data_IF_547002276685
#
_entry.id   IF_547002276685
#
_cell.length_a   1.000
_cell.length_b   1.000
_cell.length_c   1.000
_cell.angle_alpha   90.00
_cell.angle_beta   90.00
_cell.angle_gamma   90.00
#
_symmetry.space_group_name_H-M   'P 1'
#
loop_
_entity.id
_entity.type
_entity.pdbx_description
1 polymer ?
#
# COMPACT_ATOMS: atom_id res chain seq x y z
N UNK A 1 23.07 54.35 29.79
CA UNK A 1 23.33 55.77 29.34
C UNK A 1 22.48 56.31 30.16
N UNK A 2 22.82 57.44 31.11
CA UNK A 2 21.91 58.09 31.40
C UNK A 2 21.92 59.88 31.88
N UNK A 3 21.09 60.71 31.18
CA UNK A 3 20.99 62.33 31.54
C UNK A 3 19.99 62.45 32.92
N UNK A 4 20.30 63.54 33.20
CA UNK A 4 19.74 64.10 33.88
C UNK A 4 19.09 65.36 33.59
N UNK A 5 17.51 65.55 33.33
CA UNK A 5 17.11 66.95 32.46
C UNK A 5 16.19 67.81 34.14
N UNK A 6 16.03 68.83 33.31
CA UNK A 6 14.73 69.66 34.13
C UNK A 6 13.69 69.25 33.47
N UNK A 7 12.76 70.08 34.10
CA UNK A 7 10.96 69.73 33.58
C UNK A 7 10.93 70.30 31.92
N UNK A 8 11.83 71.03 31.53
CA UNK A 8 11.55 71.68 30.16
C UNK A 8 12.58 70.55 29.29
N UNK A 9 13.21 69.94 29.77
CA UNK A 9 14.37 68.75 28.96
C UNK A 9 15.74 68.97 28.52
N UNK A 10 15.87 70.51 29.24
CA UNK A 10 16.83 70.99 29.46
C UNK A 10 18.31 70.17 30.14
N UNK A 11 19.08 69.39 29.75
CA UNK A 11 20.23 68.54 29.76
C UNK A 11 21.08 69.65 31.26
N UNK A 12 21.06 69.30 32.60
CA UNK A 12 21.75 69.39 33.09
C UNK A 12 23.15 68.54 33.32
N UNK A 13 22.99 67.19 33.24
CA UNK A 13 23.93 66.02 33.30
C UNK A 13 23.70 64.84 32.48
N UNK A 14 25.09 64.69 32.14
CA UNK A 14 24.92 63.20 31.16
C UNK A 14 26.08 62.53 31.48
N UNK A 15 26.02 61.25 32.00
CA UNK A 15 26.99 60.32 31.74
C UNK A 15 28.18 60.64 31.16
N UNK A 16 30.00 60.00 31.44
CA UNK A 16 30.67 60.16 30.46
C UNK A 16 31.05 59.62 29.07
N UNK A 17 30.61 58.64 28.92
CA UNK A 17 30.28 57.80 27.94
C UNK A 17 28.98 57.80 27.29
N UNK A 18 28.30 59.06 27.26
CA UNK A 18 26.54 59.10 26.78
C UNK A 18 26.82 59.13 25.32
N UNK A 19 25.95 58.10 24.44
CA UNK A 19 25.50 58.07 23.26
C UNK A 19 24.29 58.36 23.09
N UNK A 20 23.79 58.98 21.74
CA UNK A 20 22.26 59.01 21.68
C UNK A 20 21.68 57.73 20.78
N UNK A 21 22.61 56.83 20.75
CA UNK A 21 22.33 55.55 20.10
C UNK A 21 21.30 54.79 21.33
N UNK A 22 20.30 54.04 20.82
CA UNK A 22 19.10 53.64 21.84
C UNK A 22 18.52 54.78 22.04
N UNK A 23 18.21 56.01 22.35
CA UNK A 23 17.29 56.59 23.12
C UNK A 23 16.52 56.94 22.45
N UNK A 24 15.36 56.13 21.04
CA UNK A 24 14.40 56.16 21.18
C UNK A 24 13.51 55.44 22.32
N UNK A 25 14.62 53.80 23.38
CA UNK A 25 14.13 53.11 24.28
C UNK A 25 14.20 53.83 25.84
N UNK A 26 13.71 55.21 25.69
CA UNK A 26 14.12 56.25 27.22
C UNK A 26 13.91 56.13 28.13
N UNK A 27 13.72 55.19 29.63
CA UNK A 27 13.07 55.37 30.46
C UNK A 27 12.80 56.39 31.17
N UNK A 28 11.92 57.27 31.73
CA UNK A 28 12.14 58.55 32.77
C UNK A 28 11.79 58.28 33.91
N UNK A 29 12.65 58.86 34.97
CA UNK A 29 11.65 58.91 36.09
C UNK A 29 12.29 60.09 36.71
N UNK A 30 11.25 60.65 37.30
CA UNK A 30 11.11 61.97 38.78
C UNK A 30 12.49 61.76 39.63
N UNK A 31 13.59 62.21 40.19
CA UNK A 31 14.39 62.14 41.10
C UNK A 31 13.83 61.95 41.88
N UNK A 32 13.41 63.53 42.54
CA UNK A 32 12.65 63.77 43.74
C UNK A 32 11.35 64.32 43.77
N UNK A 33 10.31 63.22 43.98
CA UNK A 33 8.80 63.63 43.93
C UNK A 33 8.40 64.53 44.68
N UNK A 34 9.05 65.09 45.68
CA UNK A 34 8.69 66.10 47.01
C UNK A 34 8.90 67.36 46.57
N UNK A 35 9.82 67.75 44.88
CA UNK A 35 10.67 69.25 45.04
C UNK A 35 8.88 69.65 44.37
N UNK A 36 9.46 71.15 44.03
CA UNK A 36 8.70 72.08 43.29
C UNK A 36 8.44 72.08 42.10
N UNK A 37 7.59 72.19 41.54
CA UNK A 37 7.52 71.90 39.81
C UNK A 37 8.44 72.44 39.16
N UNK A 38 9.19 73.68 39.74
CA UNK A 38 10.18 74.41 39.08
C UNK A 38 11.56 73.89 39.20
N UNK A 39 12.07 72.75 40.14
CA UNK A 39 13.00 72.06 40.39
C UNK A 39 13.26 71.07 40.32
N UNK A 40 11.64 69.83 39.60
CA UNK A 40 11.82 68.57 39.30
C UNK A 40 13.10 67.71 38.42
N UNK A 41 13.89 67.75 38.92
CA UNK A 41 15.06 66.89 37.91
C UNK A 41 14.25 65.62 37.30
N UNK A 42 14.72 65.05 36.03
CA UNK A 42 14.37 63.79 35.66
C UNK A 42 15.42 63.05 35.44
N UNK A 43 15.67 61.94 35.59
CA UNK A 43 16.68 60.88 35.27
C UNK A 43 16.01 60.09 33.73
N UNK A 44 16.59 60.24 33.13
CA UNK A 44 16.40 59.39 31.63
C UNK A 44 17.67 58.02 31.59
N UNK A 45 17.57 57.30 31.74
CA UNK A 45 18.13 56.07 31.04
C UNK A 45 17.61 55.09 30.02
N UNK A 46 18.49 54.98 29.39
CA UNK A 46 18.71 54.07 28.38
C UNK A 46 19.80 53.09 27.78
N UNK A 47 19.61 52.05 26.97
CA UNK A 47 20.64 51.39 26.86
C UNK A 47 21.02 51.29 25.04
N UNK A 48 21.98 52.02 24.83
CA UNK A 48 22.39 51.77 23.52
C UNK A 48 22.47 50.58 22.75
N UNK A 49 23.22 49.45 23.70
CA UNK A 49 23.26 48.14 22.85
C UNK A 49 22.13 47.32 23.22
N UNK A 50 20.99 47.67 23.67
CA UNK A 50 20.36 46.58 23.97
C UNK A 50 19.98 45.69 22.93
N UNK A 51 19.39 46.52 21.99
CA UNK A 51 18.99 45.36 20.48
C UNK A 51 20.49 44.06 20.74
N UNK A 52 21.97 44.12 20.46
CA UNK A 52 22.75 43.67 20.49
C UNK A 52 22.97 42.72 21.90
N UNK A 53 22.26 43.02 22.58
CA UNK A 53 22.66 42.48 24.06
C UNK A 53 21.23 40.93 23.81
N UNK A 54 20.17 41.31 23.51
CA UNK A 54 19.16 40.99 23.52
C UNK A 54 19.68 39.74 22.13
N UNK A 55 20.19 40.18 21.39
CA UNK A 55 20.71 39.10 20.14
C UNK A 55 21.77 37.93 20.56
N UNK A 56 22.85 38.58 21.36
CA UNK A 56 23.73 37.89 22.06
C UNK A 56 22.95 36.62 22.70
N UNK A 57 22.46 36.91 23.90
CA UNK A 57 21.53 36.10 24.38
C UNK A 57 20.58 34.91 23.63
N UNK A 58 20.20 35.26 22.71
CA UNK A 58 18.74 34.67 21.63
C UNK A 58 20.11 33.80 21.24
N UNK A 59 21.42 34.20 20.36
CA UNK A 59 22.03 33.58 19.55
C UNK A 59 22.25 31.95 19.91
N UNK A 60 22.48 31.68 21.23
CA UNK A 60 22.12 29.91 21.76
C UNK A 60 20.80 29.67 21.63
N UNK A 61 19.70 30.28 22.25
CA UNK A 61 18.47 29.57 22.03
C UNK A 61 18.49 29.02 20.35
N UNK A 62 18.49 29.87 19.42
CA UNK A 62 18.60 29.50 18.03
C UNK A 62 18.85 28.15 17.68
N UNK A 63 19.82 27.73 17.76
CA UNK A 63 20.70 26.12 17.85
C UNK A 63 19.65 24.91 18.38
N UNK A 64 19.67 25.13 19.69
CA UNK A 64 18.79 25.17 20.39
C UNK A 64 17.31 24.10 20.07
N UNK A 65 16.78 25.15 19.47
CA UNK A 65 15.65 25.10 18.98
C UNK A 65 15.17 24.21 17.95
N UNK A 66 16.47 24.53 16.69
CA UNK A 66 16.52 23.74 15.92
C UNK A 66 17.07 22.10 16.29
N UNK A 67 17.97 22.37 16.51
CA UNK A 67 18.21 20.64 17.75
C UNK A 67 17.26 20.15 18.20
N UNK A 68 16.40 20.54 19.26
CA UNK A 68 14.96 19.64 19.56
C UNK A 68 14.20 19.73 18.62
N UNK A 69 13.90 20.25 17.66
CA UNK A 69 12.87 20.30 16.40
C UNK A 69 13.46 18.92 15.44
N UNK A 70 14.65 19.00 15.40
CA UNK A 70 15.01 17.86 14.77
C UNK A 70 14.76 16.29 15.40
N UNK A 71 15.20 16.21 16.66
CA UNK A 71 14.73 15.68 17.35
C UNK A 71 13.48 14.88 17.50
N UNK A 72 12.99 16.15 17.53
CA UNK A 72 11.45 15.52 17.67
C UNK A 72 10.62 14.99 16.51
N UNK A 73 11.13 15.22 15.30
CA UNK A 73 11.06 15.07 14.12
C UNK A 73 11.30 13.38 13.85
N UNK A 74 12.69 13.22 14.03
CA UNK A 74 13.26 11.88 13.99
C UNK A 74 12.53 10.53 15.03
N UNK A 75 11.89 11.20 16.09
CA UNK A 75 11.55 10.61 17.01
C UNK A 75 9.67 10.53 16.39
N UNK A 76 9.19 10.95 15.97
CA UNK A 76 7.98 11.00 15.17
C UNK A 76 8.10 9.80 13.76
N UNK A 77 9.09 10.09 13.12
CA UNK A 77 9.53 9.27 12.07
C UNK A 77 9.89 7.65 12.84
N UNK A 78 10.61 7.58 13.56
CA UNK A 78 10.73 6.35 14.35
C UNK A 78 9.47 5.72 14.91
N UNK A 79 8.85 6.64 15.73
CA UNK A 79 7.54 6.09 15.98
C UNK A 79 6.72 5.28 14.43
N UNK A 80 6.66 6.18 13.77
CA UNK A 80 5.84 5.57 12.19
C UNK A 80 6.45 4.96 11.75
N UNK A 81 8.12 4.37 11.72
CA UNK A 81 8.47 2.94 11.10
C UNK A 81 7.88 1.98 12.15
N UNK A 82 8.51 2.23 13.12
CA UNK A 82 7.95 1.03 14.34
C UNK A 82 6.86 0.57 14.12
N UNK A 83 5.76 1.56 13.77
CA UNK A 83 4.18 0.98 13.42
C UNK A 83 3.69 0.42 12.63
N UNK A 84 4.59 0.55 11.38
CA UNK A 84 4.57 0.50 9.75
C UNK A 84 5.49 -1.31 9.86
N UNK A 85 6.51 -1.53 10.39
CA UNK A 85 7.13 -2.76 10.57
C UNK A 85 6.22 -3.77 11.65
N UNK A 86 5.55 -3.83 12.73
CA UNK A 86 4.58 -4.29 13.74
C UNK A 86 3.66 -4.33 12.75
N UNK A 87 2.94 -3.71 11.95
CA UNK A 87 1.70 -4.63 10.69
C UNK A 87 1.90 -5.38 9.57
N UNK A 88 3.40 -4.85 9.44
CA UNK A 88 4.07 -5.41 8.48
C UNK A 88 4.35 -7.05 8.75
N UNK A 89 4.76 -7.17 9.67
CA UNK A 89 4.85 -8.30 10.75
C UNK A 89 3.83 -8.98 11.23
N UNK A 90 2.90 -8.49 11.80
CA UNK A 90 1.26 -9.06 11.49
C UNK A 90 0.82 -9.82 10.67
N UNK A 91 0.79 -9.07 9.05
CA UNK A 91 0.51 -9.93 8.41
C UNK A 91 0.92 -10.86 8.08
N UNK A 92 2.33 -10.91 7.95
CA UNK A 92 3.58 -12.33 7.71
C UNK A 92 3.09 -13.47 8.83
N UNK A 93 2.75 -12.93 10.08
CA UNK A 93 2.42 -14.26 10.27
C UNK A 93 1.15 -14.35 10.28
N UNK A 94 -0.12 -13.85 9.82
CA UNK A 94 -1.31 -14.51 9.33
C UNK A 94 -1.15 -14.98 8.05
N UNK A 95 -0.20 -14.75 7.45
CA UNK A 95 -0.12 -15.50 6.18
C UNK A 95 0.66 -16.94 6.49
N UNK A 96 1.82 -17.11 7.22
CA UNK A 96 2.52 -18.30 7.71
C UNK A 96 1.33 -18.99 8.73
N UNK A 97 0.48 -18.32 9.13
CA UNK A 97 -0.85 -19.29 10.07
C UNK A 97 -1.83 -19.75 9.09
N UNK A 98 -2.27 -18.48 7.98
CA UNK A 98 -3.59 -19.35 6.96
C UNK A 98 -2.14 -20.32 6.10
N UNK A 99 -0.82 -20.44 5.62
CA UNK A 99 -0.41 -21.41 4.79
C UNK A 99 -0.33 -22.51 5.93
N UNK A 100 0.03 -22.26 6.77
CA UNK A 100 0.04 -23.82 7.70
C UNK A 100 -1.43 -24.55 7.61
N UNK A 101 -2.05 -23.63 7.51
CA UNK A 101 -3.65 -24.25 7.95
C UNK A 101 -3.86 -25.09 6.69
N UNK A 102 -3.58 -24.31 5.19
CA UNK A 102 -3.84 -24.58 3.84
C UNK A 102 -3.11 -26.01 3.81
N UNK A 103 -2.28 -25.93 4.13
CA UNK A 103 -1.27 -27.57 3.51
C UNK A 103 -1.52 -28.38 4.83
N UNK A 104 -2.03 -27.93 5.73
CA UNK A 104 -2.57 -29.21 6.71
C UNK A 104 -3.60 -29.78 6.59
N UNK A 105 -4.71 -29.27 5.98
CA UNK A 105 -6.13 -29.68 5.52
C UNK A 105 -5.64 -31.07 4.07
N UNK A 106 -4.61 -30.89 3.20
CA UNK A 106 -4.47 -32.26 2.22
C UNK A 106 -3.48 -32.74 2.90
N UNK A 107 -2.70 -32.42 3.67
CA UNK A 107 -1.57 -33.60 4.43
C UNK A 107 -2.68 -34.25 5.02
N UNK A 108 -3.04 -34.22 5.94
CA UNK A 108 -4.59 -34.42 6.45
C UNK A 108 -4.99 -35.67 6.03
N UNK A 109 -6.10 -35.14 4.81
CA UNK A 109 -6.73 -36.09 3.81
C UNK A 109 -6.02 -37.20 3.23
N UNK A 110 -4.89 -36.88 2.75
CA UNK A 110 -4.05 -37.94 2.29
C UNK A 110 -3.66 -38.75 3.35
N UNK A 111 -2.90 -38.56 4.49
CA UNK A 111 -2.73 -39.23 5.55
C UNK A 111 -3.45 -40.79 6.04
N UNK A 112 -5.16 -39.86 6.08
CA UNK A 112 -6.07 -40.26 6.25
C UNK A 112 -6.74 -41.43 5.25
N UNK A 113 -6.59 -40.93 3.84
CA UNK A 113 -6.59 -41.93 2.96
C UNK A 113 -5.59 -42.71 2.49
N UNK A 114 -4.53 -42.53 3.04
CA UNK A 114 -3.49 -43.76 3.06
C UNK A 114 -3.22 -44.47 4.12
N UNK A 115 -4.33 -44.37 5.30
CA UNK A 115 -4.47 -45.35 6.14
C UNK A 115 -5.62 -46.22 5.80
N UNK A 116 -6.72 -45.47 5.29
CA UNK A 116 -8.06 -46.52 5.10
C UNK A 116 -7.11 -47.89 3.57
N UNK A 117 -5.90 -47.43 2.74
CA UNK A 117 -5.67 -48.23 1.76
C UNK A 117 -4.72 -49.41 2.76
N UNK A 118 -4.42 -49.33 4.08
CA UNK A 118 -4.14 -50.79 5.07
C UNK A 118 -5.21 -51.31 4.77
N UNK A 119 -6.20 -51.12 5.12
CA UNK A 119 -7.83 -51.85 5.54
C UNK A 119 -8.04 -53.03 4.76
N UNK A 120 -7.92 -54.13 4.84
CA UNK A 120 -7.98 -55.72 3.99
C UNK A 120 -9.56 -55.45 3.20
N UNK A 121 -10.41 -54.55 3.78
CA UNK A 121 -11.83 -54.44 3.29
C UNK A 121 -11.62 -53.94 1.58
N UNK A 122 -10.87 -52.64 2.10
CA UNK A 122 -10.32 -52.04 0.51
C UNK A 122 -9.73 -52.10 -0.35
N UNK A 123 -8.88 -53.50 -0.02
CA UNK A 123 -7.92 -54.38 -1.01
C UNK A 123 -8.75 -55.55 -1.74
N UNK A 124 -9.98 -55.66 -1.25
CA UNK A 124 -11.24 -56.33 -1.59
C UNK A 124 -12.16 -56.24 -2.89
N UNK A 125 -12.32 -54.54 -2.86
CA UNK A 125 -12.70 -54.07 -3.45
C UNK A 125 -12.35 -52.36 -4.50
N UNK A 126 -11.99 -52.93 -6.02
CA UNK A 126 -11.49 -52.24 -6.80
C UNK A 126 -11.75 -51.11 -6.70
N UNK A 127 -13.47 -50.97 -6.67
CA UNK A 127 -14.15 -49.13 -6.84
C UNK A 127 -13.37 -48.75 -5.51
N UNK A 128 -13.68 -48.75 -4.70
CA UNK A 128 -12.93 -48.44 -3.45
C UNK A 128 -11.45 -47.65 -3.04
N UNK A 129 -10.48 -49.10 -3.54
CA UNK A 129 -9.19 -48.32 -3.90
C UNK A 129 -8.95 -47.46 -4.47
N UNK A 130 -9.70 -47.59 -5.83
CA UNK A 130 -9.47 -46.41 -7.26
C UNK A 130 -10.24 -45.21 -7.00
N UNK A 131 -10.97 -45.10 -5.85
CA UNK A 131 -11.47 -44.22 -5.22
C UNK A 131 -10.70 -43.52 -4.54
N UNK A 132 -9.91 -43.86 -3.27
CA UNK A 132 -8.91 -44.01 -2.21
C UNK A 132 -7.88 -43.06 -2.82
N UNK A 133 -7.48 -43.70 -3.89
CA UNK A 133 -6.66 -43.70 -5.18
C UNK A 133 -6.37 -42.17 -5.50
N UNK A 134 -7.33 -42.05 -6.47
CA UNK A 134 -8.07 -40.52 -6.55
C UNK A 134 -7.78 -39.53 -5.61
N UNK A 135 -8.72 -39.74 -4.40
CA UNK A 135 -8.24 -39.00 -3.57
C UNK A 135 -6.82 -38.18 -2.68
N UNK A 136 -6.08 -39.31 -3.07
CA UNK A 136 -4.78 -39.04 -2.64
C UNK A 136 -3.79 -38.43 -3.84
N UNK A 137 -4.27 -38.50 -5.19
CA UNK A 137 -3.53 -38.13 -6.15
C UNK A 137 -4.29 -36.78 -6.53
N UNK A 138 -5.57 -36.19 -6.00
CA UNK A 138 -5.78 -34.77 -6.20
C UNK A 138 -5.61 -33.81 -5.45
N UNK A 139 -5.34 -34.86 -4.00
CA UNK A 139 -5.00 -33.51 -2.94
C UNK A 139 -3.41 -33.55 -2.99
N UNK A 140 -2.96 -34.15 -3.67
CA UNK A 140 -1.30 -34.28 -4.04
C UNK A 140 -1.10 -33.00 -5.11
N UNK A 141 -2.33 -33.02 -6.00
CA UNK A 141 -2.13 -32.06 -6.91
C UNK A 141 -1.88 -30.81 -6.62
N UNK A 142 -3.33 -31.02 -5.94
CA UNK A 142 -3.61 -29.43 -5.11
C UNK A 142 -2.41 -28.84 -4.12
N UNK A 143 -1.77 -29.58 -3.72
CA UNK A 143 -0.95 -29.50 -2.68
C UNK A 143 0.57 -28.79 -3.43
N UNK A 144 0.52 -29.88 -4.45
CA UNK A 144 1.66 -29.11 -5.53
C UNK A 144 1.43 -27.45 -6.36
N UNK A 145 0.49 -27.34 -6.33
CA UNK A 145 -0.25 -26.13 -7.01
C UNK A 145 0.00 -25.18 -5.76
N UNK A 146 -0.27 -25.46 -4.83
CA UNK A 146 -0.10 -24.56 -3.57
C UNK A 146 1.60 -23.72 -3.49
N UNK A 147 2.24 -24.94 -3.27
CA UNK A 147 3.63 -24.48 -2.91
C UNK A 147 3.98 -24.01 -4.38
N UNK A 148 3.99 -23.90 -5.51
CA UNK A 148 4.21 -23.67 -6.79
C UNK A 148 4.04 -22.31 -6.36
N UNK A 149 2.75 -21.51 -6.72
CA UNK A 149 2.20 -20.50 -5.77
C UNK A 149 3.37 -19.46 -5.17
N UNK A 150 3.77 -20.41 -3.85
CA UNK A 150 4.50 -19.83 -2.83
C UNK A 150 6.01 -19.49 -3.40
N UNK A 151 6.10 -20.52 -4.27
CA UNK A 151 7.17 -20.45 -4.66
C UNK A 151 7.82 -19.41 -5.65
N UNK A 152 6.45 -19.71 -6.45
CA UNK A 152 6.63 -18.21 -7.82
C UNK A 152 6.71 -17.01 -7.44
N UNK A 153 5.68 -16.67 -6.04
CA UNK A 153 6.11 -15.09 -5.42
C UNK A 153 7.57 -15.20 -4.36
N UNK A 154 8.20 -16.15 -4.01
CA UNK A 154 9.16 -16.04 -3.32
C UNK A 154 10.44 -15.54 -4.39
N UNK A 155 10.43 -16.31 -5.38
CA UNK A 155 11.53 -16.40 -6.47
C UNK A 155 11.46 -14.77 -7.09
N UNK A 156 10.24 -14.19 -7.59
CA UNK A 156 9.72 -12.45 -7.99
C UNK A 156 10.39 -11.83 -6.50
N UNK A 157 10.97 -11.83 -5.43
CA UNK A 157 11.02 -11.37 -4.24
C UNK A 157 13.00 -10.97 -4.59
N UNK A 158 13.07 -12.11 -4.82
CA UNK A 158 14.95 -12.51 -4.67
C UNK A 158 15.73 -12.22 -5.84
N UNK A 159 15.23 -11.56 -7.32
CA UNK A 159 15.71 -11.57 -8.38
C UNK A 159 15.08 -10.49 -9.27
N UNK A 160 15.48 -10.34 -10.03
CA UNK A 160 14.54 -8.98 -11.00
C UNK A 160 14.26 -10.63 -12.13
N UNK A 161 13.39 -11.09 -11.47
CA UNK A 161 13.03 -12.33 -12.83
C UNK A 161 13.38 -11.64 -14.15
N UNK A 162 14.11 -12.47 -14.78
CA UNK A 162 14.79 -12.35 -16.29
C UNK A 162 13.54 -12.54 -17.04
N UNK A 163 12.55 -11.38 -16.91
CA UNK A 163 11.56 -11.74 -17.69
C UNK A 163 11.42 -12.25 -19.39
N UNK A 164 10.74 -13.31 -20.46
CA UNK A 164 11.60 -13.64 -21.56
C UNK A 164 10.01 -13.06 -22.09
N UNK A 165 10.61 -11.58 -22.62
CA UNK A 165 9.95 -10.37 -23.25
C UNK A 165 9.53 -10.97 -24.80
N UNK A 166 8.33 -11.28 -25.20
CA UNK A 166 8.04 -11.46 -26.79
C UNK A 166 6.81 -10.47 -27.12
N UNK A 167 6.73 -9.99 -28.39
CA UNK A 167 5.59 -10.03 -29.21
C UNK A 167 4.46 -11.17 -28.94
N UNK A 168 3.29 -10.34 -28.48
CA UNK A 168 2.10 -11.39 -28.18
C UNK A 168 0.60 -10.57 -28.43
N UNK A 169 0.24 -11.43 -29.14
CA UNK A 169 -1.25 -10.87 -29.52
C UNK A 169 -2.32 -10.75 -28.45
N UNK A 170 -2.40 -9.89 -27.32
CA UNK A 170 -3.30 -10.16 -26.10
C UNK A 170 -4.84 -10.25 -26.61
N UNK A 171 -5.48 -10.05 -27.34
CA UNK A 171 -6.62 -10.79 -27.50
C UNK A 171 -7.26 -12.14 -27.88
N UNK A 172 -6.13 -12.89 -28.70
CA UNK A 172 -5.93 -14.48 -28.99
C UNK A 172 -5.25 -15.09 -27.45
N UNK A 173 -3.87 -14.53 -26.87
CA UNK A 173 -4.00 -14.64 -25.30
C UNK A 173 -5.21 -14.79 -24.33
N UNK A 174 -5.68 -13.87 -24.45
CA UNK A 174 -7.18 -13.72 -23.78
C UNK A 174 -7.77 -14.71 -23.90
N UNK A 175 -8.31 -14.73 -25.38
CA UNK A 175 -9.10 -16.14 -25.85
C UNK A 175 -9.16 -17.34 -25.16
N UNK A 176 -8.23 -17.28 -24.92
CA UNK A 176 -7.44 -19.01 -24.73
C UNK A 176 -7.48 -19.17 -23.46
N UNK A 177 -7.28 -18.40 -22.75
CA UNK A 177 -7.43 -18.26 -21.07
C UNK A 177 -9.13 -18.31 -20.88
N UNK A 178 -10.04 -17.60 -21.37
CA UNK A 178 -11.60 -17.57 -21.71
C UNK A 178 -11.69 -18.81 -21.76
N UNK A 179 -11.35 -19.61 -22.74
CA UNK A 179 -11.84 -20.98 -23.54
C UNK A 179 -11.80 -21.85 -22.28
N UNK A 180 -10.44 -21.33 -21.35
CA UNK A 180 -9.86 -22.86 -20.77
C UNK A 180 -11.08 -22.66 -19.16
N UNK A 181 -10.98 -21.02 -19.21
CA UNK A 181 -12.17 -20.70 -17.93
C UNK A 181 -13.29 -20.94 -17.64
N UNK A 182 -14.12 -21.19 -19.17
CA UNK A 182 -15.19 -21.39 -19.18
C UNK A 182 -15.69 -22.40 -18.04
N UNK A 183 -15.18 -23.54 -18.83
CA UNK A 183 -15.62 -24.80 -17.98
C UNK A 183 -16.06 -24.62 -16.54
N UNK A 184 -14.79 -23.72 -15.95
CA UNK A 184 -14.88 -23.72 -14.43
C UNK A 184 -15.81 -22.66 -14.22
N UNK A 185 -16.13 -21.64 -14.77
CA UNK A 185 -17.65 -20.90 -14.38
C UNK A 185 -18.90 -21.51 -14.64
N UNK A 186 -18.91 -22.37 -15.68
CA UNK A 186 -19.88 -23.17 -15.76
C UNK A 186 -20.50 -24.39 -14.30
N UNK A 187 -19.50 -24.76 -13.86
CA UNK A 187 -19.48 -25.58 -12.71
C UNK A 187 -20.39 -24.38 -11.56
N UNK A 188 -20.03 -23.49 -11.18
CA UNK A 188 -20.71 -22.79 -10.41
C UNK A 188 -21.61 -21.80 -11.10
N UNK A 189 -22.27 -22.46 -12.43
CA UNK A 189 -23.90 -21.44 -12.68
C UNK A 189 -23.88 -20.37 -13.21
N UNK A 190 -22.50 -20.15 -13.93
CA UNK A 190 -22.22 -18.88 -14.18
C UNK A 190 -21.43 -18.83 -15.66
N UNK A 191 -21.73 -17.17 -16.15
CA UNK A 191 -21.33 -17.03 -17.57
C UNK A 191 -20.33 -15.95 -17.34
N UNK A 192 -19.93 -16.64 -18.70
CA UNK A 192 -18.29 -15.28 -19.13
C UNK A 192 -18.42 -14.94 -20.74
N UNK A 193 -18.31 -13.96 -20.90
CA UNK A 193 -18.64 -12.71 -21.69
C UNK A 193 -17.02 -12.28 -22.12
N UNK A 194 -16.57 -12.07 -23.48
CA UNK A 194 -15.38 -11.60 -23.64
C UNK A 194 -15.75 -10.56 -25.28
N UNK A 195 -15.06 -9.26 -25.48
CA UNK A 195 -15.37 -8.40 -26.30
C UNK A 195 -14.17 -7.81 -26.52
N UNK A 196 -13.29 -8.68 -27.73
CA UNK A 196 -12.07 -7.79 -27.68
C UNK A 196 -11.67 -7.28 -28.55
N UNK A 197 -12.25 -5.90 -28.43
CA UNK A 197 -12.33 -4.82 -29.38
C UNK A 197 -11.17 -4.31 -29.89
N UNK A 198 -10.11 -4.63 -28.92
CA UNK A 198 -8.77 -3.50 -29.30
C UNK A 198 -8.53 -3.98 -31.14
N UNK A 199 -8.13 -2.92 -31.34
CA UNK A 199 -7.65 -2.76 -33.06
C UNK A 199 -6.31 -3.33 -33.12
N UNK A 200 -5.40 -2.60 -32.18
CA UNK A 200 -4.06 -2.89 -31.75
C UNK A 200 -3.96 -3.61 -30.74
N UNK A 201 -3.95 -4.95 -31.06
CA UNK A 201 -4.13 -6.04 -29.40
C UNK A 201 -2.40 -6.57 -28.85
N UNK A 202 -1.61 -6.02 -30.04
CA UNK A 202 -0.14 -6.33 -29.53
C UNK A 202 0.94 -5.78 -28.73
N UNK A 203 1.29 -6.54 -27.93
CA UNK A 203 1.72 -6.33 -26.90
C UNK A 203 3.65 -7.06 -26.58
N UNK A 204 4.31 -6.48 -25.64
CA UNK A 204 5.76 -6.82 -25.15
C UNK A 204 5.75 -7.51 -24.15
N UNK A 205 5.52 -8.68 -23.86
CA UNK A 205 5.58 -9.24 -22.47
C UNK A 205 5.91 -10.61 -22.52
N UNK A 206 5.69 -11.06 -21.15
CA UNK A 206 6.56 -12.21 -20.86
C UNK A 206 4.91 -13.26 -20.85
N UNK A 207 4.74 -13.75 -21.91
CA UNK A 207 3.37 -14.97 -22.00
C UNK A 207 2.81 -15.54 -20.73
N UNK A 208 3.99 -16.26 -20.25
CA UNK A 208 3.18 -17.25 -19.19
C UNK A 208 2.80 -16.16 -17.78
N UNK A 209 3.75 -15.13 -17.77
CA UNK A 209 3.53 -14.53 -16.74
C UNK A 209 2.03 -13.73 -16.92
N UNK A 210 2.22 -12.90 -17.99
CA UNK A 210 0.80 -12.54 -18.24
C UNK A 210 0.06 -13.55 -18.38
N UNK A 211 -0.52 -14.29 -18.97
CA UNK A 211 -1.37 -15.61 -18.89
C UNK A 211 -1.96 -15.68 -17.40
N UNK A 212 -0.96 -16.00 -16.55
CA UNK A 212 -0.70 -16.22 -14.94
C UNK A 212 -1.72 -14.55 -14.50
N UNK A 213 -1.20 -13.55 -15.01
CA UNK A 213 -2.09 -12.85 -14.25
C UNK A 213 -3.33 -12.41 -14.51
N UNK A 214 -4.14 -12.98 -15.81
CA UNK A 214 -5.34 -12.71 -16.17
C UNK A 214 -5.92 -14.26 -15.33
N UNK A 215 -5.63 -15.40 -15.13
CA UNK A 215 -5.95 -16.42 -14.55
C UNK A 215 -6.04 -15.85 -13.13
N UNK A 216 -5.24 -15.15 -12.52
CA UNK A 216 -5.46 -15.10 -11.29
C UNK A 216 -6.71 -13.88 -10.99
N UNK A 217 -6.85 -13.12 -12.17
CA UNK A 217 -8.04 -12.25 -12.29
C UNK A 217 -9.26 -13.00 -11.70
N UNK A 218 -9.35 -13.80 -13.13
CA UNK A 218 -10.61 -14.52 -13.15
C UNK A 218 -11.22 -15.61 -12.03
N UNK A 219 -9.62 -16.21 -11.27
CA UNK A 219 -9.61 -16.87 -10.18
C UNK A 219 -9.84 -16.24 -9.46
N UNK A 220 -10.10 -15.00 -9.19
CA UNK A 220 -10.59 -13.81 -7.72
C UNK A 220 -12.07 -14.11 -7.70
N UNK A 221 -12.31 -13.52 -9.04
CA UNK A 221 -13.61 -13.21 -9.54
C UNK A 221 -14.96 -14.57 -8.96
N UNK A 222 -14.28 -15.71 -9.62
CA UNK A 222 -15.14 -17.31 -9.12
C UNK A 222 -14.62 -17.12 -7.56
N UNK A 223 -14.04 -17.14 -6.67
CA UNK A 223 -13.80 -16.75 -5.58
C UNK A 223 -14.49 -16.02 -4.26
N UNK A 224 -14.94 -15.10 -5.07
CA UNK A 224 -15.43 -14.20 -4.03
C UNK A 224 -17.06 -13.67 -4.98
N UNK A 225 -17.14 -14.46 -5.28
CA UNK A 225 -19.02 -14.53 -6.38
C UNK A 225 -19.55 -14.08 -4.81
N UNK A 226 -20.88 -14.06 -5.26
CA UNK A 226 -21.96 -13.85 -3.98
C UNK A 226 -22.43 -15.37 -3.38
N UNK A 227 -23.17 -15.73 -2.76
CA UNK A 227 -23.50 -16.95 -2.13
C UNK A 227 -24.50 -17.26 -3.10
N UNK A 228 -25.32 -16.39 -3.57
CA UNK A 228 -26.57 -16.26 -4.30
C UNK A 228 -26.26 -15.42 -5.37
N UNK A 229 -27.46 -15.92 -6.79
CA UNK A 229 -27.19 -15.68 -8.05
C UNK A 229 -25.95 -15.92 -8.76
N UNK A 230 -26.49 -15.58 -10.18
CA UNK A 230 -25.24 -16.03 -11.27
C UNK A 230 -24.39 -15.31 -11.16
N UNK A 231 -23.09 -16.42 -11.07
CA UNK A 231 -21.79 -15.79 -11.58
C UNK A 231 -21.45 -15.13 -13.30
N UNK A 232 -21.61 -13.62 -12.93
CA UNK A 232 -21.49 -12.92 -14.44
C UNK A 232 -20.01 -12.24 -14.49
N UNK A 233 -19.26 -12.85 -15.73
CA UNK A 233 -17.77 -12.29 -15.57
C UNK A 233 -18.02 -11.55 -17.29
N UNK A 234 -17.53 -10.12 -17.16
CA UNK A 234 -17.61 -9.74 -18.61
C UNK A 234 -15.34 -9.18 -18.92
N UNK A 235 -15.26 -9.51 -19.63
CA UNK A 235 -13.86 -9.14 -20.28
C UNK A 235 -14.23 -8.15 -21.48
N UNK A 236 -13.26 -7.23 -21.52
CA UNK A 236 -12.82 -6.34 -22.57
C UNK A 236 -11.84 -5.61 -22.69
N UNK A 237 -10.97 -5.61 -23.79
CA UNK A 237 -10.18 -4.95 -24.65
C UNK A 237 -10.26 -4.15 -25.47
N UNK A 238 -9.50 -3.17 -25.28
CA UNK A 238 -9.61 -1.69 -26.27
C UNK A 238 -8.39 -0.61 -26.29
N UNK A 239 -8.49 -0.29 -27.18
CA UNK A 239 -7.04 0.83 -27.49
C UNK A 239 -7.87 2.18 -27.10
N UNK A 240 -7.08 3.00 -26.32
CA UNK A 240 -7.23 4.26 -25.89
C UNK A 240 -6.02 4.91 -25.65
N UNK A 241 -5.70 6.59 -26.37
CA UNK A 241 -4.51 7.05 -26.28
C UNK A 241 -3.06 6.22 -26.42
N UNK A 242 -2.85 5.31 -27.54
CA UNK A 242 -1.88 4.64 -27.52
C UNK A 242 -1.70 3.67 -26.69
N UNK A 243 -2.19 3.30 -26.14
CA UNK A 243 -2.38 1.67 -25.25
C UNK A 243 -3.50 1.35 -24.98
N UNK A 244 -3.09 -0.21 -24.62
CA UNK A 244 -4.28 -1.25 -24.72
C UNK A 244 -4.78 -0.97 -23.18
N UNK A 245 -6.05 -1.65 -23.33
CA UNK A 245 -6.63 -1.22 -22.01
C UNK A 245 -7.47 -2.94 -21.63
N UNK A 246 -6.88 -3.25 -20.86
CA UNK A 246 -7.97 -4.82 -20.65
C UNK A 246 -8.63 -4.64 -19.58
N UNK A 247 -10.14 -4.37 -19.52
CA UNK A 247 -10.64 -5.25 -18.17
C UNK A 247 -11.47 -6.15 -18.08
N UNK A 248 -11.30 -6.49 -16.98
CA UNK A 248 -12.27 -8.19 -16.24
C UNK A 248 -13.07 -7.50 -15.03
N UNK A 249 -14.57 -7.69 -15.06
CA UNK A 249 -15.55 -7.42 -14.35
C UNK A 249 -16.12 -8.58 -13.89
N UNK A 250 -16.83 -8.42 -12.65
CA UNK A 250 -17.62 -9.18 -12.13
C UNK A 250 -18.66 -8.75 -11.17
N UNK A 251 -19.65 -9.24 -10.94
CA UNK A 251 -20.49 -9.39 -9.92
C UNK A 251 -20.71 -9.95 -8.80
N UNK A 252 -19.38 -10.01 -8.51
CA UNK A 252 -19.13 -10.62 -6.81
C UNK A 252 -19.44 -10.13 -5.81
N UNK A 253 -19.01 -10.03 -4.31
CA UNK A 253 -19.29 -9.26 -2.84
C UNK A 253 -18.97 -7.74 -3.16
N UNK A 254 -17.87 -7.66 -4.37
CA UNK A 254 -16.86 -6.49 -4.36
C UNK A 254 -16.06 -6.16 -2.95
N UNK A 255 -15.72 -4.88 -3.44
CA UNK A 255 -14.66 -4.41 -2.18
C UNK A 255 -14.83 -2.74 -1.81
N UNK A 256 -14.79 -2.82 -0.22
CA UNK A 256 -15.08 -1.76 0.54
C UNK A 256 -13.77 -0.27 -0.14
N UNK A 257 -14.35 0.91 -0.35
CA UNK A 257 -13.40 1.83 -0.94
C UNK A 257 -11.93 1.64 -0.17
N UNK A 258 -12.45 1.64 1.48
CA UNK A 258 -11.11 2.09 2.04
C UNK A 258 -9.86 0.80 1.69
N UNK A 259 -10.11 -0.59 1.59
CA UNK A 259 -9.69 -1.58 1.15
C UNK A 259 -8.30 -1.63 -0.21
N UNK A 260 -9.49 -0.70 -1.61
CA UNK A 260 -9.46 -0.97 -2.67
C UNK A 260 -7.56 -0.61 -2.85
N UNK A 261 -7.09 0.33 -1.72
CA UNK A 261 -5.97 0.11 -2.36
C UNK A 261 -4.61 -0.74 -1.94
N UNK A 262 -5.33 -1.27 -0.75
CA UNK A 262 -4.72 -2.28 0.09
C UNK A 262 -4.52 -3.74 -1.01
N UNK A 263 -5.53 -3.75 -1.43
CA UNK A 263 -5.44 -5.23 -1.93
C UNK A 263 -4.44 -5.90 -2.93
N UNK A 264 -3.65 -5.11 -3.48
CA UNK A 264 -2.33 -5.15 -4.23
C UNK A 264 -1.69 -5.27 -2.98
N UNK A 265 -1.38 -5.25 -1.84
CA UNK A 265 -0.39 -5.36 -0.67
C UNK A 265 -0.34 -6.63 -0.77
N UNK A 266 1.25 -7.04 -0.49
CA UNK A 266 1.43 -8.62 -0.27
C UNK A 266 0.91 -8.86 1.10
N UNK A 267 0.36 -10.35 1.19
CA UNK A 267 -0.42 -11.07 2.36
C UNK A 267 -1.46 -10.46 2.36
N UNK A 268 -2.32 -9.05 1.96
CA UNK A 268 -3.01 -8.45 2.62
C UNK A 268 -4.32 -9.38 2.25
N UNK A 269 -5.43 -9.42 3.08
CA UNK A 269 -6.58 -9.78 2.93
C UNK A 269 -7.65 -9.53 3.78
N UNK A 270 -8.94 -8.64 2.81
CA UNK A 270 -10.13 -7.98 3.40
C UNK A 270 -10.68 -8.99 4.61
N UNK A 271 -10.88 -8.58 5.89
CA UNK A 271 -11.43 -8.95 6.86
C UNK A 271 -12.98 -9.07 6.16
N UNK A 272 -13.55 -10.62 6.32
CA UNK A 272 -14.95 -10.30 5.84
C UNK A 272 -16.12 -11.14 7.11
N UNK A 273 -15.61 -10.98 8.01
CA UNK A 273 -16.35 -11.27 9.18
C UNK A 273 -16.36 -13.68 9.18
N UNK A 274 -17.67 -13.82 9.01
CA UNK A 274 -17.65 -15.40 8.93
C UNK A 274 -17.62 -16.08 7.62
N UNK A 275 -16.63 -15.15 6.61
CA UNK A 275 -16.63 -15.60 5.35
C UNK A 275 -14.90 -16.24 5.55
N UNK A 276 -14.63 -17.36 6.71
CA UNK A 276 -13.31 -17.97 6.74
C UNK A 276 -13.17 -19.03 5.49
N UNK A 277 -14.03 -19.34 4.78
CA UNK A 277 -13.76 -20.25 3.44
C UNK A 277 -13.17 -19.86 2.42
N UNK A 278 -13.08 -18.60 2.23
CA UNK A 278 -12.07 -18.06 1.34
C UNK A 278 -10.64 -18.71 1.00
N UNK A 279 -10.30 -19.88 0.23
CA UNK A 279 -8.98 -19.83 0.24
C UNK A 279 -7.69 -19.22 -0.42
N UNK A 280 -7.29 -18.95 0.02
CA UNK A 280 -5.45 -18.13 -0.52
C UNK A 280 -4.96 -17.78 0.42
N UNK A 281 -3.96 -16.66 -0.22
CA UNK A 281 -2.32 -16.83 0.44
C UNK A 281 -2.47 -15.01 0.79
N UNK A 282 -3.11 -14.67 -0.28
CA UNK A 282 -3.02 -12.67 -0.45
C UNK A 282 -1.94 -12.33 -1.09
N UNK A 283 -1.62 -13.11 -2.28
CA UNK A 283 -0.58 -12.72 -2.92
C UNK A 283 -1.02 -12.68 -3.93
N UNK A 284 -2.20 -13.20 -5.13
CA UNK A 284 -2.18 -13.23 -6.30
C UNK A 284 -2.31 -11.83 -7.10
N UNK A 285 -3.02 -10.79 -6.09
CA UNK A 285 -3.01 -9.48 -6.51
C UNK A 285 -1.71 -8.82 -6.53
N UNK A 286 -1.16 -8.61 -5.72
CA UNK A 286 0.44 -8.27 -5.56
C UNK A 286 1.43 -9.04 -6.34
N UNK A 287 1.19 -10.33 -6.88
CA UNK A 287 1.92 -10.46 -8.16
C UNK A 287 1.10 -10.07 -9.52
N UNK A 288 -0.26 -9.85 -9.79
CA UNK A 288 -0.61 -9.18 -10.35
C UNK A 288 -0.30 -7.63 -11.07
N UNK A 289 -0.30 -6.93 -9.59
CA UNK A 289 0.48 -5.47 -9.75
C UNK A 289 2.21 -5.45 -10.10
N UNK A 290 2.94 -6.44 -9.23
CA UNK A 290 4.06 -6.75 -9.47
C UNK A 290 4.83 -6.57 -11.01
N UNK A 291 4.05 -8.01 -12.23
CA UNK A 291 4.27 -8.37 -13.26
C UNK A 291 3.74 -6.74 -13.99
N UNK A 292 2.44 -6.77 -13.53
CA UNK A 292 1.72 -5.50 -14.63
C UNK A 292 2.87 -4.25 -14.98
N UNK A 293 3.63 -3.85 -13.60
CA UNK A 293 4.32 -2.45 -13.82
C UNK A 293 5.93 -3.49 -14.33
N UNK A 294 5.97 -4.23 -14.53
CA UNK A 294 7.66 -4.72 -15.07
C UNK A 294 7.59 -4.91 -16.39
N UNK A 295 6.17 -5.34 -16.78
CA UNK A 295 5.63 -4.55 -18.43
C UNK A 295 5.31 -3.43 -18.41
N UNK A 296 6.11 -2.37 -17.32
CA UNK A 296 5.93 -0.99 -17.73
C UNK A 296 4.35 -0.76 -17.51
N UNK A 297 3.29 -1.25 -17.43
CA UNK A 297 2.08 -1.25 -17.39
C UNK A 297 1.24 -0.49 -15.96
N UNK A 298 0.11 -0.29 -15.81
CA UNK A 298 -0.74 -0.57 -14.38
C UNK A 298 -1.58 -0.77 -14.29
N UNK A 299 -2.06 -1.50 -13.05
CA UNK A 299 -3.58 -1.92 -12.66
C UNK A 299 -4.28 -1.07 -11.39
N UNK A 300 -5.11 -1.10 -11.58
CA UNK A 300 -6.33 -0.43 -11.02
C UNK A 300 -7.40 -1.18 -10.38
N UNK A 301 -8.60 -0.84 -9.94
CA UNK A 301 -9.50 -1.54 -9.16
C UNK A 301 -10.68 -0.73 -9.11
N UNK A 302 -11.83 -1.01 -9.43
CA UNK A 302 -13.20 -0.10 -9.35
C UNK A 302 -14.03 -1.13 -8.64
N UNK A 303 -14.41 -0.79 -7.73
CA UNK A 303 -15.33 -1.90 -6.96
C UNK A 303 -16.61 -1.09 -5.86
N UNK A 304 -17.38 -1.66 -6.16
CA UNK A 304 -18.23 -1.26 -5.36
C UNK A 304 -18.55 -2.29 -4.03
N UNK A 305 -19.62 -2.14 -2.98
CA UNK A 305 -19.99 -3.63 -2.17
C UNK A 305 -20.94 -3.87 -2.40
N UNK A 306 -21.50 -5.25 -2.41
CA UNK A 306 -22.56 -5.84 -3.05
C UNK A 306 -22.81 -5.95 -4.57
N UNK A 307 -21.80 -4.90 -5.34
CA UNK A 307 -22.14 -5.10 -6.94
C UNK A 307 -21.25 -6.00 -7.48
N UNK A 308 -19.70 -5.58 -7.06
CA UNK A 308 -19.06 -6.42 -7.61
C UNK A 308 -17.70 -5.35 -7.70
N UNK A 309 -16.75 -6.15 -9.02
CA UNK A 309 -15.21 -5.49 -8.78
C UNK A 309 -14.89 -5.74 -10.19
N UNK A 310 -14.56 -4.44 -11.01
CA UNK A 310 -13.73 -4.34 -12.08
C UNK A 310 -12.20 -4.00 -12.00
N UNK A 311 -11.32 -4.74 -12.26
CA UNK A 311 -9.77 -4.98 -12.83
C UNK A 311 -9.65 -4.20 -14.25
N UNK A 312 -8.90 -3.09 -14.24
CA UNK A 312 -8.36 -2.53 -15.25
C UNK A 312 -6.98 -2.40 -15.35
N UNK A 313 -6.27 -3.05 -16.26
CA UNK A 313 -4.97 -3.03 -17.25
C UNK A 313 -4.99 -1.99 -17.97
N UNK A 314 -3.88 -1.56 -18.05
CA UNK A 314 -3.06 -0.55 -18.77
C UNK A 314 -1.76 -0.75 -19.76
N UNK A 315 -1.27 -1.50 -20.77
CA UNK A 315 0.02 -1.37 -21.07
C UNK A 315 0.32 -0.46 -22.39
N UNK A 316 1.30 -0.31 -22.23
CA UNK A 316 2.12 -0.03 -23.73
C UNK A 316 1.85 -0.62 -24.32
N UNK A 317 0.86 0.21 -25.34
CA UNK A 317 1.50 -1.15 -27.05
C UNK A 317 2.95 -0.77 -27.98
N UNK A 318 3.27 -1.77 -28.60
CA UNK A 318 4.29 -2.01 -29.49
C UNK A 318 4.25 -0.85 -29.91
N UNK A 319 5.56 -0.01 -30.19
CA UNK A 319 5.70 1.35 -30.53
C UNK A 319 5.85 0.03 -32.44
N UNK A 320 5.32 0.34 -33.16
CA UNK A 320 5.54 0.48 -34.88
C UNK A 320 6.74 1.22 -35.09
N UNK A 321 7.82 0.94 -34.85
CA UNK A 321 9.01 1.77 -35.49
C UNK A 321 8.89 1.92 -37.41
#
# INVERSE_FOLDING_TARGET
>A
HFTVTDREGTEAYHCPDYTNEGSESMYRKVIFQNDPPARMGMVNVHFPDLNSYIFSSVKFMIPSLIFTFVLLVTFIFTIYIIFRQKKLTEIKNDFINNMTHEFKTPISTISLAAQMLKDPAVGKSPAMFQHISGVINDETKRLRFQVEKVLQMSMFERQKATLKMKEVNANELIAGVVNTFTLKVEKYNGKITSSLDAENPDIFVDEMHFTNVIFNLLDNAVKYKKPEGELLLNIRTWNESGKLYISIQDNGIGIKKENLKKIFDKFYRVHTGNLHDVKGFGLGLAYVKKIIQDHKGVIRAESELNVGTKFIIVLPLLKNE
#
